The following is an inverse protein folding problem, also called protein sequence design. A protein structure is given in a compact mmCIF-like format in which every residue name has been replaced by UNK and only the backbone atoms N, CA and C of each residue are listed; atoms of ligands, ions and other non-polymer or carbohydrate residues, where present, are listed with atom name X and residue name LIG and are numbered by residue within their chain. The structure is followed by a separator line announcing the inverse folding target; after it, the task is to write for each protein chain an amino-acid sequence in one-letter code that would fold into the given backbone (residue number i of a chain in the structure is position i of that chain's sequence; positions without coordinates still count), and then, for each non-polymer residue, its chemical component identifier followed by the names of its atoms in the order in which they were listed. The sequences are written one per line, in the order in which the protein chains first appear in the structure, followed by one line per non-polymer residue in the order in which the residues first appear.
data_IF_083295160219
#
_entry.id   IF_083295160219
#
_cell.length_a   1.000
_cell.length_b   1.000
_cell.length_c   1.000
_cell.angle_alpha   90.00
_cell.angle_beta   90.00
_cell.angle_gamma   90.00
#
_symmetry.space_group_name_H-M   'P 1'
#
loop_
_entity.id
_entity.type
_entity.pdbx_description
1 polymer ?
#
# COMPACT_ATOMS: atom_id res chain seq x y z
N UNK A 1 -1.05 17.70 4.53
CA UNK A 1 0.23 16.89 4.56
C UNK A 1 0.19 16.13 3.52
N UNK A 2 0.76 15.73 2.61
CA UNK A 2 0.83 14.91 1.49
C UNK A 2 0.76 13.25 2.19
N UNK A 3 0.32 12.65 2.14
CA UNK A 3 -0.32 11.19 2.62
C UNK A 3 0.72 10.24 1.46
N UNK A 4 1.60 9.83 2.69
CA UNK A 4 2.81 8.92 2.24
C UNK A 4 2.30 7.45 2.14
N UNK A 5 1.24 6.58 2.23
CA UNK A 5 0.70 5.32 1.83
C UNK A 5 0.34 5.33 0.22
N UNK A 6 0.96 4.27 -0.45
CA UNK A 6 0.43 4.21 -1.78
C UNK A 6 -0.86 4.11 -2.47
N UNK A 7 -1.65 2.91 -1.10
CA UNK A 7 -2.67 2.84 -1.42
C UNK A 7 -3.62 3.74 -0.66
N UNK A 8 -5.29 3.88 -1.63
CA UNK A 8 -6.70 3.94 -1.11
C UNK A 8 -7.22 3.45 -0.48
N UNK A 9 -7.11 3.36 1.16
CA UNK A 9 -7.64 2.26 2.04
C UNK A 9 -8.56 2.66 2.79
N UNK A 10 -10.06 2.27 2.42
CA UNK A 10 -11.25 2.87 3.61
C UNK A 10 -10.73 2.79 5.19
N UNK A 11 -11.53 3.42 5.50
CA UNK A 11 -11.26 3.67 7.13
C UNK A 11 -10.21 4.19 7.99
N UNK A 12 -8.84 5.11 7.08
CA UNK A 12 -8.13 5.32 7.14
C UNK A 12 -7.55 6.01 8.20
N UNK A 13 -6.69 5.61 9.37
CA UNK A 13 -6.68 5.61 10.99
C UNK A 13 -6.47 7.08 10.73
N UNK A 14 -5.33 7.88 10.22
CA UNK A 14 -4.41 8.88 9.84
C UNK A 14 -5.43 9.90 10.70
N UNK A 15 -6.35 10.10 11.14
CA UNK A 15 -7.30 10.73 11.42
C UNK A 15 -7.39 10.90 13.31
N UNK A 16 -6.81 9.48 13.83
CA UNK A 16 -6.64 9.38 15.04
C UNK A 16 -4.79 9.96 15.40
N UNK A 17 -3.84 10.61 14.75
CA UNK A 17 -2.69 10.79 15.05
C UNK A 17 -2.76 11.63 16.12
N UNK A 18 -3.43 12.99 16.57
CA UNK A 18 -3.28 13.50 17.17
C UNK A 18 -4.29 12.63 18.98
N UNK A 19 -4.48 12.02 18.63
CA UNK A 19 -5.38 10.78 19.79
C UNK A 19 -4.05 10.05 20.22
N UNK A 20 -3.24 9.30 19.45
CA UNK A 20 -2.33 9.05 19.73
C UNK A 20 -1.27 9.64 20.28
N UNK A 21 -0.70 10.65 19.62
CA UNK A 21 0.25 11.45 20.38
C UNK A 21 -0.09 11.84 22.00
N UNK A 22 -1.28 12.29 22.02
CA UNK A 22 -2.36 12.66 23.29
C UNK A 22 -1.52 11.57 24.42
N UNK A 23 -1.92 10.06 23.93
CA UNK A 23 -1.98 8.85 24.60
C UNK A 23 -0.58 8.79 25.24
N UNK A 24 0.60 9.30 24.04
CA UNK A 24 2.18 8.83 24.11
C UNK A 24 2.21 10.25 25.51
N UNK A 25 2.09 11.12 25.37
CA UNK A 25 2.00 12.23 26.18
C UNK A 25 1.91 11.79 27.45
N UNK A 26 0.71 11.58 27.46
CA UNK A 26 -0.06 11.61 28.96
C UNK A 26 1.05 10.17 29.75
N UNK A 27 1.14 9.19 28.76
CA UNK A 27 1.82 8.41 29.71
C UNK A 27 3.74 8.29 29.20
N UNK A 28 3.86 9.85 29.06
CA UNK A 28 5.37 9.80 29.21
C UNK A 28 5.70 8.44 28.54
N UNK A 29 5.19 7.97 26.93
CA UNK A 29 6.16 7.09 26.01
C UNK A 29 7.04 7.75 25.14
N UNK A 30 8.08 7.69 24.94
CA UNK A 30 8.96 8.26 24.07
C UNK A 30 9.94 7.58 23.44
N UNK A 31 9.51 8.05 22.29
CA UNK A 31 9.92 7.06 20.40
C UNK A 31 9.63 5.20 20.80
N UNK A 32 8.00 4.98 20.77
CA UNK A 32 7.62 3.77 21.05
C UNK A 32 8.33 2.48 19.88
N UNK A 33 8.35 1.47 19.98
CA UNK A 33 7.61 0.28 18.82
C UNK A 33 6.08 0.76 18.30
N UNK A 34 6.01 1.30 17.15
CA UNK A 34 4.31 0.95 16.91
C UNK A 34 3.94 -0.20 16.43
N UNK A 35 3.49 -1.00 16.43
CA UNK A 35 2.60 -1.88 16.14
C UNK A 35 1.41 -2.14 16.00
N UNK A 36 1.18 -1.99 14.15
CA UNK A 36 -0.06 -1.93 13.33
C UNK A 36 -0.64 -3.08 13.11
N UNK A 37 -1.42 -3.98 14.18
CA UNK A 37 -1.56 -5.38 13.70
C UNK A 37 -2.94 -5.51 12.59
N UNK A 38 -3.51 -4.46 12.03
CA UNK A 38 -3.95 -4.24 11.12
C UNK A 38 -3.81 -2.99 10.12
N UNK A 39 -2.54 -3.54 9.26
CA UNK A 39 -1.90 -2.55 8.52
C UNK A 39 -3.01 -1.65 7.56
N UNK A 40 -3.60 -2.22 6.30
CA UNK A 40 -4.25 -2.06 5.26
C UNK A 40 -3.55 -0.80 4.82
N UNK A 41 -4.19 0.10 4.13
CA UNK A 41 -2.80 1.14 3.80
C UNK A 41 -1.97 2.15 5.28
N UNK A 42 -1.95 1.73 6.63
CA UNK A 42 -0.64 2.01 7.05
C UNK A 42 -1.01 3.48 7.42
N UNK A 43 -2.00 4.61 6.63
CA UNK A 43 -1.84 5.91 7.16
C UNK A 43 -1.46 6.41 8.22
N UNK A 44 -1.87 5.92 9.09
CA UNK A 44 -1.37 6.25 10.92
C UNK A 44 0.06 5.89 11.20
N UNK A 45 0.80 4.64 10.97
CA UNK A 45 1.62 4.41 11.32
C UNK A 45 2.68 4.91 10.22
N UNK A 46 2.74 5.06 9.25
CA UNK A 46 3.53 5.68 8.07
C UNK A 46 3.89 7.50 8.79
N UNK A 47 2.58 8.21 9.35
CA UNK A 47 2.76 9.22 9.46
C UNK A 47 3.48 9.49 10.78
N UNK A 48 3.17 8.75 12.17
CA UNK A 48 4.06 8.76 13.35
C UNK A 48 5.70 8.52 12.56
N UNK A 49 5.91 7.98 11.77
CA UNK A 49 7.26 7.08 11.42
C UNK A 49 7.75 8.58 11.10
N UNK A 50 6.71 8.91 9.90
CA UNK A 50 7.22 10.24 9.19
C UNK A 50 7.71 11.21 10.15
N UNK A 51 6.68 11.19 10.94
CA UNK A 51 7.06 12.40 12.02
C UNK A 51 8.19 12.58 13.66
N UNK A 52 8.91 11.45 12.84
CA UNK A 52 9.63 10.69 14.02
C UNK A 52 9.25 10.62 15.34
N UNK A 53 7.95 10.48 15.71
CA UNK A 53 7.42 10.14 16.64
C UNK A 53 7.61 8.69 17.39
N UNK A 54 7.72 7.71 16.57
CA UNK A 54 7.86 6.24 16.73
C UNK A 54 9.45 6.04 16.94
N UNK A 55 10.03 5.37 16.82
CA UNK A 55 11.74 4.49 16.83
C UNK A 55 11.72 3.81 15.71
N UNK A 56 10.46 2.86 15.77
CA UNK A 56 10.22 1.67 14.99
C UNK A 56 9.14 1.60 14.87
N UNK A 57 8.58 0.60 13.35
CA UNK A 57 7.34 0.59 12.92
C UNK A 57 7.45 -0.84 12.98
N UNK A 58 5.99 -1.31 13.07
CA UNK A 58 5.69 -3.19 12.77
C UNK A 58 4.44 -2.85 12.38
N UNK A 59 4.29 -3.64 10.99
CA UNK A 59 3.22 -3.35 10.27
C UNK A 59 2.71 -5.06 10.05
N UNK A 60 1.60 -5.56 9.91
CA UNK A 60 1.12 -6.90 10.20
C UNK A 60 -0.12 -6.79 9.37
N UNK A 61 -0.74 -7.44 8.72
CA UNK A 61 -2.13 -7.66 7.83
C UNK A 61 -2.44 -9.04 7.78
N UNK A 62 -3.60 -9.63 8.19
CA UNK A 62 -3.52 -11.13 7.90
C UNK A 62 -4.58 -11.25 6.43
N UNK A 63 -4.52 -10.58 5.50
CA UNK A 63 -5.15 -10.54 4.10
C UNK A 63 -3.47 -10.60 3.52
N UNK A 64 -2.96 -11.58 3.18
CA UNK A 64 -1.93 -12.03 2.02
C UNK A 64 -1.44 -11.05 0.93
N UNK A 65 -2.52 -10.45 0.53
CA UNK A 65 -2.95 -9.59 -0.83
C UNK A 65 -2.02 -8.10 0.00
N UNK A 66 -2.78 -7.83 1.06
CA UNK A 66 -1.76 -6.47 2.02
C UNK A 66 -0.53 -6.81 2.94
N UNK A 67 -0.13 -7.72 3.48
CA UNK A 67 0.91 -8.30 3.15
C UNK A 67 2.29 -8.40 2.24
N UNK A 68 1.42 -8.85 0.96
CA UNK A 68 2.83 -8.68 -0.24
C UNK A 68 2.51 -7.32 -0.90
N UNK A 69 2.02 -6.69 -0.83
CA UNK A 69 1.82 -5.35 -1.02
C UNK A 69 3.04 -4.63 -0.40
N UNK A 70 2.73 -4.46 0.90
CA UNK A 70 3.85 -4.07 1.88
C UNK A 70 5.11 -4.87 1.91
N UNK A 71 5.65 -5.92 1.85
CA UNK A 71 6.67 -6.78 1.85
C UNK A 71 7.70 -6.24 0.33
N UNK A 72 6.73 -6.33 -0.78
CA UNK A 72 6.98 -5.28 -2.08
C UNK A 72 7.73 -4.53 -1.98
N UNK A 73 7.47 -3.26 -1.35
CA UNK A 73 7.98 -1.66 -1.41
C UNK A 73 8.89 -1.62 -0.03
N UNK A 74 9.09 -2.83 0.93
CA UNK A 74 10.26 -2.29 1.61
C UNK A 74 11.23 -3.26 1.18
N UNK A 75 11.25 -4.75 1.25
CA UNK A 75 11.91 -5.34 -0.02
C UNK A 75 12.53 -5.42 -1.29
N UNK A 76 11.65 -5.27 -1.89
CA UNK A 76 12.05 -5.40 -3.40
C UNK A 76 11.22 -3.96 -3.98
N UNK A 77 11.81 -2.72 -3.51
CA UNK A 77 11.85 -1.95 -3.48
C UNK A 77 11.64 -0.95 -5.08
N UNK A 78 13.13 -1.17 -5.60
CA UNK A 78 13.78 -1.20 -6.88
C UNK A 78 12.51 -1.75 -7.91
N UNK A 79 12.65 -3.40 -7.83
CA UNK A 79 11.47 -4.13 -8.70
C UNK A 79 10.20 -3.92 -8.96
N UNK A 80 9.64 -3.19 -7.44
CA UNK A 80 8.42 -2.93 -7.74
C UNK A 80 8.06 -1.36 -8.45
N UNK A 81 8.96 -0.27 -7.99
CA UNK A 81 8.80 0.87 -9.08
C UNK A 81 9.27 0.66 -10.72
N UNK A 82 10.11 -0.62 -10.96
CA UNK A 82 9.86 -0.65 -11.63
C UNK A 82 8.40 -0.92 -12.75
N UNK A 83 8.14 -2.32 -12.27
CA UNK A 83 6.95 -2.51 -12.60
C UNK A 83 5.65 -1.85 -12.64
N UNK A 84 5.99 -0.56 -11.50
CA UNK A 84 4.70 0.45 -11.59
C UNK A 84 5.23 1.67 -13.04
N UNK A 85 6.62 2.09 -13.32
CA UNK A 85 7.08 2.23 -14.53
C UNK A 85 6.52 1.42 -15.97
N UNK A 86 6.83 0.61 -16.32
CA UNK A 86 6.42 -0.49 -17.27
C UNK A 86 5.26 -0.75 -17.45
N UNK A 87 4.16 -0.80 -16.53
CA UNK A 87 2.65 -1.48 -16.88
C UNK A 87 1.70 -0.63 -17.74
N UNK A 88 1.29 -0.92 -18.32
CA UNK A 88 -0.33 -0.82 -19.52
C UNK A 88 -1.06 -0.40 -18.40
N UNK A 89 -1.80 0.61 -18.67
CA UNK A 89 -3.01 1.07 -17.56
C UNK A 89 -3.93 0.98 -18.60
N UNK A 90 -4.48 -0.56 -18.48
CA UNK A 90 -5.72 -0.62 -19.56
C UNK A 90 -7.13 -1.88 -18.97
N UNK A 91 -7.60 -2.22 -19.63
CA UNK A 91 -8.47 -3.23 -19.07
C UNK A 91 -7.99 -4.90 -19.16
N UNK A 92 -7.02 -5.18 -20.44
CA UNK A 92 -6.39 -6.20 -20.31
C UNK A 92 -5.18 -6.57 -19.09
N UNK A 93 -4.83 -5.76 -18.71
CA UNK A 93 -3.99 -5.71 -17.45
C UNK A 93 -4.65 -6.11 -16.62
N UNK A 94 -5.44 -5.07 -16.31
CA UNK A 94 -6.47 -5.27 -15.28
C UNK A 94 -7.10 -6.60 -15.22
N UNK A 95 -7.69 -7.22 -16.15
CA UNK A 95 -8.15 -8.65 -16.38
C UNK A 95 -7.12 -9.98 -15.60
N UNK A 96 -5.65 -9.38 -16.11
CA UNK A 96 -4.54 -10.38 -15.54
C UNK A 96 -4.35 -10.15 -14.02
N UNK A 97 -4.17 -8.58 -13.94
CA UNK A 97 -4.11 -9.04 -12.12
C UNK A 97 -5.42 -9.10 -11.17
N UNK A 98 -6.56 -9.62 -11.83
CA UNK A 98 -7.93 -9.34 -11.34
C UNK A 98 -7.46 -11.22 -11.43
N UNK A 99 -6.76 -12.08 -12.24
CA UNK A 99 -6.92 -13.25 -11.90
C UNK A 99 -5.97 -13.62 -11.06
N UNK A 100 -4.80 -12.90 -11.20
CA UNK A 100 -3.78 -12.85 -10.18
C UNK A 100 -4.28 -12.95 -8.59
N UNK A 101 -5.48 -12.00 -8.54
CA UNK A 101 -5.48 -12.01 -6.83
C UNK A 101 -6.77 -13.17 -6.69
N UNK A 102 -7.24 -13.58 -7.86
CA UNK A 102 -8.68 -14.73 -7.60
C UNK A 102 -7.74 -16.12 -7.34
N UNK A 103 -6.46 -16.32 -7.56
CA UNK A 103 -5.52 -17.20 -7.53
C UNK A 103 -4.55 -16.85 -6.23
N UNK A 104 -4.67 -16.18 -5.34
CA UNK A 104 -3.69 -15.55 -4.71
C UNK A 104 -2.92 -17.16 -3.84
N UNK A 105 -4.25 -17.33 -3.47
CA UNK A 105 -4.00 -18.99 -2.47
C UNK A 105 -2.86 -19.71 -2.58
N UNK A 106 -2.44 -20.06 -4.04
CA UNK A 106 -1.79 -20.67 -4.92
C UNK A 106 -0.38 -20.38 -4.85
N UNK A 107 -0.32 -19.12 -4.47
CA UNK A 107 1.03 -18.88 -4.83
C UNK A 107 1.87 -18.91 -3.76
N UNK A 108 3.47 -19.17 -3.82
CA UNK A 108 3.99 -19.49 -2.55
C UNK A 108 4.74 -18.46 -2.08
N UNK A 109 4.38 -17.81 -1.07
CA UNK A 109 5.01 -16.55 -0.49
C UNK A 109 6.44 -16.81 0.01
N UNK A 110 6.72 -18.17 -0.25
CA UNK A 110 8.85 -18.28 0.18
C UNK A 110 9.47 -17.67 -1.20
N UNK A 111 8.99 -17.62 -2.21
CA UNK A 111 9.43 -17.04 -3.29
C UNK A 111 8.88 -15.25 -3.44
N UNK A 112 10.17 -14.68 -3.73
CA UNK A 112 10.37 -13.22 -4.49
C UNK A 112 9.34 -12.95 -5.56
N UNK A 113 9.09 -13.67 -6.71
CA UNK A 113 8.50 -13.75 -7.47
C UNK A 113 6.85 -13.81 -7.47
N UNK A 114 6.79 -14.35 -6.60
CA UNK A 114 5.09 -14.59 -6.09
C UNK A 114 4.39 -13.45 -5.28
N UNK A 115 5.58 -13.11 -3.98
CA UNK A 115 5.23 -11.83 -3.20
C UNK A 115 5.10 -10.80 -4.98
N UNK A 116 6.15 -10.25 -5.00
CA UNK A 116 5.86 -9.24 -6.24
C UNK A 116 4.81 -9.39 -7.24
N UNK A 117 4.38 -10.30 -7.58
CA UNK A 117 3.21 -10.81 -8.45
C UNK A 117 1.64 -10.48 -7.84
N UNK A 118 1.70 -10.68 -6.31
CA UNK A 118 0.34 -10.87 -5.83
C UNK A 118 0.46 -9.21 -4.94
N UNK A 119 1.62 -8.62 -4.48
CA UNK A 119 1.35 -7.02 -4.26
C UNK A 119 1.43 -6.32 -5.28
N UNK A 120 1.74 -6.22 -6.25
CA UNK A 120 1.62 -5.04 -7.56
C UNK A 120 0.15 -5.54 -7.45
N UNK A 121 -0.58 -6.92 -8.24
CA UNK A 121 -1.45 -6.89 -8.17
C UNK A 121 -2.55 -6.21 -7.72
N UNK A 122 -2.10 -6.13 -6.40
CA UNK A 122 -2.92 -5.77 -4.71
C UNK A 122 -3.05 -3.95 -5.26
N UNK A 123 -1.76 -3.25 -5.41
CA UNK A 123 -1.76 -2.07 -5.88
C UNK A 123 -2.43 -1.45 -7.16
N UNK A 124 -2.16 -2.35 -8.08
CA UNK A 124 -2.47 -1.69 -9.71
C UNK A 124 -4.37 -2.17 -9.50
N UNK A 125 -5.08 -2.66 -9.19
CA UNK A 125 -6.23 -2.88 -8.37
C UNK A 125 -7.16 -1.81 -7.50
N UNK A 126 -6.17 -1.53 -6.99
CA UNK A 126 -6.49 -0.42 -5.88
C UNK A 126 -6.18 0.60 -6.15
N UNK A 127 -5.38 0.83 -7.00
CA UNK A 127 -5.37 2.27 -8.25
C UNK A 127 -6.76 2.55 -9.27
N UNK A 128 -6.85 1.51 -9.72
CA UNK A 128 -7.73 1.35 -11.00
C UNK A 128 -9.48 0.81 -9.89
N UNK A 129 -9.53 0.41 -9.27
CA UNK A 129 -10.89 0.18 -8.85
C UNK A 129 -11.67 1.10 -8.20
N UNK A 130 -12.67 1.47 -8.19
CA UNK A 130 -13.58 2.13 -7.45
C UNK A 130 -13.44 2.04 -5.91
N UNK A 131 -13.03 3.26 -5.16
CA UNK A 131 -12.65 3.83 -3.76
C UNK A 131 -11.81 2.67 -3.54
N UNK A 132 -10.54 2.13 -4.38
CA UNK A 132 -9.24 1.34 -3.88
C UNK A 132 -9.87 -0.33 -3.54
N UNK A 133 -10.99 -0.36 -3.36
CA UNK A 133 -11.55 -1.94 -3.40
C UNK A 133 -10.84 -2.74 -4.40
N UNK A 134 -10.25 -3.96 -4.04
CA UNK A 134 -9.48 -4.60 -5.01
C UNK A 134 -10.40 -5.72 -5.67
N UNK A 135 -11.80 -5.84 -5.44
CA UNK A 135 -12.59 -6.39 -5.39
C UNK A 135 -13.97 -5.77 -6.38
N UNK A 136 -14.04 -4.08 -6.01
CA UNK A 136 -14.64 -3.50 -7.11
C UNK A 136 -15.04 -3.43 -8.32
N UNK A 137 -15.50 -2.99 -8.94
CA UNK A 137 -15.74 -2.27 -10.53
C UNK A 137 -14.60 -1.64 -10.54
N UNK A 138 -13.88 -1.18 -11.91
CA UNK A 138 -13.33 -0.19 -12.61
C UNK A 138 -13.55 1.09 -12.67
N UNK A 139 -12.91 2.03 -12.53
CA UNK A 139 -13.24 3.43 -12.36
C UNK A 139 -13.37 3.82 -13.78
N UNK A 140 -14.69 4.55 -14.07
CA UNK A 140 -14.77 5.02 -15.69
C UNK A 140 -15.73 3.70 -16.18
N UNK A 141 -16.07 2.59 -15.42
CA UNK A 141 -16.97 1.32 -15.85
C UNK A 141 -16.10 0.76 -16.92
N UNK A 142 -16.27 -0.25 -17.50
CA UNK A 142 -16.01 -1.50 -18.24
C UNK A 142 -15.70 -0.94 -20.07
N UNK A 143 -16.87 0.18 -20.28
CA UNK A 143 -16.60 0.76 -21.64
C UNK A 143 -15.93 1.67 -21.45
N UNK A 144 -14.99 2.13 -20.15
CA UNK A 144 -14.40 3.97 -20.00
C UNK A 144 -14.48 5.12 -20.45
N UNK A 145 -16.18 5.15 -20.74
CA UNK A 145 -16.75 6.19 -21.51
C UNK A 145 -16.86 7.33 -20.35
N UNK A 146 -16.88 7.11 -19.16
CA UNK A 146 -17.48 8.58 -18.00
C UNK A 146 -16.21 9.41 -18.04
N UNK A 147 -16.22 10.48 -17.31
CA UNK A 147 -15.67 11.86 -17.11
C UNK A 147 -14.46 11.54 -16.40
N UNK A 148 -14.37 10.02 -15.58
CA UNK A 148 -12.88 9.52 -15.38
C UNK A 148 -12.56 7.95 -15.56
N UNK A 149 -11.75 8.15 -16.14
CA UNK A 149 -10.69 7.11 -16.92
C UNK A 149 -10.15 6.27 -15.76
N UNK A 150 -10.15 5.18 -15.72
CA UNK A 150 -9.38 3.87 -15.04
C UNK A 150 -7.79 4.54 -14.45
N UNK A 151 -7.34 5.23 -15.40
CA UNK A 151 -5.72 5.80 -14.89
C UNK A 151 -5.85 7.06 -13.72
N UNK A 152 -7.16 7.37 -13.98
CA UNK A 152 -7.17 9.18 -13.28
C UNK A 152 -6.53 8.73 -11.56
N UNK A 153 -6.15 7.68 -11.01
CA UNK A 153 -5.85 7.93 -9.47
C UNK A 153 -4.16 6.61 -10.13
N UNK A 154 -3.78 6.64 -11.26
CA UNK A 154 -2.51 5.72 -11.27
C UNK A 154 -1.78 6.82 -11.70
N UNK A 155 -0.81 8.23 -11.50
CA UNK A 155 0.00 8.67 -11.77
C UNK A 155 1.26 7.97 -10.96
N UNK A 156 1.98 7.22 -11.74
CA UNK A 156 2.93 6.64 -11.74
C UNK A 156 3.88 7.60 -10.92
N UNK A 157 4.71 8.59 -11.58
CA UNK A 157 5.88 9.24 -11.13
C UNK A 157 5.03 9.52 -9.59
N UNK A 158 3.94 9.45 -9.34
CA UNK A 158 3.73 10.27 -8.05
C UNK A 158 3.54 9.31 -6.92
N UNK A 159 3.12 7.62 -7.47
CA UNK A 159 3.59 6.91 -6.75
C UNK A 159 4.44 6.44 -6.40
N UNK A 160 5.42 6.20 -7.72
CA UNK A 160 6.83 5.83 -7.52
C UNK A 160 7.89 6.48 -6.47
N UNK A 161 7.42 8.02 -6.81
CA UNK A 161 7.88 8.76 -5.14
C UNK A 161 7.68 8.75 -3.75
N UNK A 162 6.64 8.49 -3.97
CA UNK A 162 5.99 7.41 -2.42
C UNK A 162 6.81 6.45 -1.76
N UNK A 163 6.85 5.93 -2.78
CA UNK A 163 7.63 4.58 -2.58
C UNK A 163 8.76 4.72 -2.27
N UNK A 164 9.54 5.44 -2.95
CA UNK A 164 10.79 5.34 -2.75
C UNK A 164 11.20 6.45 -1.35
N UNK A 165 10.01 7.24 -1.16
CA UNK A 165 10.26 8.12 0.24
C UNK A 165 10.43 6.98 1.35
N UNK A 166 9.12 6.09 1.72
CA UNK A 166 9.27 5.32 2.25
C UNK A 166 10.54 4.12 2.21
N UNK A 167 11.23 3.86 1.34
CA UNK A 167 12.70 3.38 1.62
C UNK A 167 13.46 4.16 2.60
N UNK A 168 13.42 5.34 2.15
CA UNK A 168 14.26 6.45 3.58
C UNK A 168 13.97 5.93 4.73
N UNK A 169 13.09 4.98 5.18
CA UNK A 169 12.54 5.17 6.66
C UNK A 169 13.19 3.15 6.80
N UNK A 170 13.47 2.46 6.04
CA UNK A 170 13.56 0.68 6.15
C UNK A 170 14.50 0.56 7.11
N UNK A 171 15.78 1.13 7.83
CA UNK A 171 16.15 0.50 9.00
C UNK A 171 15.13 0.83 10.25
N UNK A 172 14.28 1.52 9.81
CA UNK A 172 13.41 1.82 11.49
C UNK A 172 12.19 1.08 11.34
N UNK A 173 11.70 0.02 10.05
CA UNK A 173 10.08 -0.21 9.53
C UNK A 173 10.75 -2.11 9.52
N UNK A 174 9.66 -2.76 9.45
CA UNK A 174 9.60 -4.23 9.80
C UNK A 174 8.70 -4.37 9.06
N UNK A 175 8.11 -5.65 8.62
CA UNK A 175 6.55 -6.56 8.63
C UNK A 175 7.02 -7.46 9.13
N UNK A 176 5.86 -7.56 10.00
CA UNK A 176 5.98 -9.06 10.35
C UNK A 176 4.72 -10.25 10.29
#
# INVERSE_FOLDING_TARGET
MRQLSPLRYPGGKAKFYNNIIKIFNDNNIKKPVYCEVFAGGAGLALLLLKNNIVDKLILNDIDKSIYCFWKSILDFNKEFCEMIDIVNIDLVEREIQKKIQKDKDILDLTKKSDILKLGFSTFFLNRVNRSGIIRAGVIGGMKQNGNYKMNCRFNKNNLIERIKEIDKYKKKNRIL
#
